data_IF_838747303708
#
_entry.id   IF_838747303708
#
_cell.length_a   1.000
_cell.length_b   1.000
_cell.length_c   1.000
_cell.angle_alpha   90.00
_cell.angle_beta   90.00
_cell.angle_gamma   90.00
#
_symmetry.space_group_name_H-M   'P 1'
#
loop_
_entity.id
_entity.type
_entity.pdbx_description
1 polymer ?
#
# COMPACT_ATOMS: atom_id res chain seq x y z
N UNK A 1 7.81 -7.87 49.47
CA UNK A 1 8.07 -6.48 48.73
C UNK A 1 8.00 -7.23 47.20
N UNK A 2 6.91 -6.91 46.39
CA UNK A 2 6.58 -7.47 45.04
C UNK A 2 7.37 -5.61 44.26
N UNK A 3 8.13 -5.95 43.60
CA UNK A 3 8.69 -4.64 42.45
C UNK A 3 7.84 -5.72 41.47
N UNK A 4 7.41 -4.29 41.16
CA UNK A 4 6.74 -3.99 39.44
C UNK A 4 7.34 -3.80 37.92
N UNK A 5 7.23 -4.87 37.41
CA UNK A 5 7.56 -5.00 36.22
C UNK A 5 6.71 -3.94 35.72
N UNK A 6 7.07 -2.18 35.11
CA UNK A 6 6.57 -1.40 34.30
C UNK A 6 8.23 -1.43 33.76
N UNK A 7 8.28 -2.02 32.46
CA UNK A 7 8.99 -1.56 31.52
C UNK A 7 9.15 -2.38 30.04
N UNK A 8 7.49 -2.40 29.34
CA UNK A 8 8.06 -3.22 27.99
C UNK A 8 6.17 -2.87 27.27
N UNK A 9 5.95 -1.81 27.76
CA UNK A 9 4.94 -0.68 27.00
C UNK A 9 4.86 0.50 26.40
N UNK A 10 6.29 1.11 26.82
CA UNK A 10 6.72 2.32 26.03
C UNK A 10 7.25 2.63 24.74
N UNK A 11 7.70 1.25 24.49
CA UNK A 11 8.86 0.84 23.27
C UNK A 11 7.33 0.70 22.13
N UNK A 12 6.48 0.10 22.02
CA UNK A 12 5.86 0.21 21.33
C UNK A 12 5.11 1.31 20.46
N UNK A 13 5.02 2.37 21.42
CA UNK A 13 4.05 3.66 21.03
C UNK A 13 5.41 4.51 20.15
N UNK A 14 6.96 4.51 20.28
CA UNK A 14 7.76 5.20 19.54
C UNK A 14 7.68 4.66 18.19
N UNK A 15 7.64 3.50 18.06
CA UNK A 15 8.01 2.49 16.61
C UNK A 15 6.93 3.20 15.73
N UNK A 16 5.29 3.60 16.36
CA UNK A 16 3.96 4.01 15.57
C UNK A 16 4.18 5.44 14.37
N UNK A 17 5.06 6.38 15.52
CA UNK A 17 5.17 7.68 14.82
C UNK A 17 6.07 7.64 13.49
N UNK A 18 7.37 6.85 14.16
CA UNK A 18 8.47 6.37 12.75
C UNK A 18 8.12 5.93 11.76
N UNK A 19 7.35 4.93 11.41
CA UNK A 19 7.35 3.95 10.59
C UNK A 19 5.98 4.85 10.07
N UNK A 20 5.24 5.33 10.18
CA UNK A 20 4.14 6.35 9.82
C UNK A 20 4.77 7.62 8.75
N UNK A 21 5.53 8.14 9.75
CA UNK A 21 6.50 9.56 8.52
C UNK A 21 7.10 8.64 7.80
N UNK A 22 7.61 7.54 7.45
CA UNK A 22 8.52 6.91 6.75
C UNK A 22 7.41 6.17 5.27
N UNK A 23 6.23 5.45 5.81
CA UNK A 23 5.38 5.47 4.91
C UNK A 23 5.13 6.55 4.17
N UNK A 24 4.20 7.63 4.69
CA UNK A 24 4.04 8.90 4.32
C UNK A 24 5.00 9.53 3.72
N UNK A 25 6.64 9.74 3.94
CA UNK A 25 7.03 10.23 2.88
C UNK A 25 7.72 9.13 1.97
N UNK A 26 7.64 8.25 1.62
CA UNK A 26 7.96 7.54 0.63
C UNK A 26 6.78 7.25 -0.56
N UNK A 27 5.68 7.68 -0.18
CA UNK A 27 4.31 7.89 -0.64
C UNK A 27 4.57 9.03 -1.27
N UNK A 28 5.07 10.14 -0.97
CA UNK A 28 5.40 11.49 -1.28
C UNK A 28 6.22 11.39 -2.33
N UNK A 29 7.10 10.85 -1.89
CA UNK A 29 7.68 10.27 -3.35
C UNK A 29 7.54 10.38 -5.07
N UNK A 30 6.25 9.23 -5.05
CA UNK A 30 5.67 9.17 -5.97
C UNK A 30 4.90 10.28 -6.64
N UNK A 31 4.05 10.96 -5.84
CA UNK A 31 3.56 12.27 -5.82
C UNK A 31 4.06 13.17 -6.72
N UNK A 32 4.40 13.15 -7.76
CA UNK A 32 5.12 13.99 -9.10
C UNK A 32 4.13 15.10 -9.60
N UNK A 33 3.83 16.27 -9.13
CA UNK A 33 3.29 17.51 -9.38
C UNK A 33 2.82 17.00 -10.91
N UNK A 34 1.57 17.49 -11.41
CA UNK A 34 1.10 17.53 -12.76
C UNK A 34 1.22 15.87 -13.87
N UNK A 35 1.04 14.83 -13.31
CA UNK A 35 1.29 13.61 -13.87
C UNK A 35 0.59 12.27 -13.21
N UNK A 36 -0.29 12.84 -12.20
CA UNK A 36 -1.01 11.56 -11.53
C UNK A 36 -3.05 11.77 -11.61
N UNK A 37 -3.28 13.16 -11.73
CA UNK A 37 -4.52 12.85 -12.53
C UNK A 37 -5.25 12.20 -13.62
N UNK A 38 -4.96 10.82 -13.36
CA UNK A 38 -5.81 9.98 -14.26
C UNK A 38 -7.25 9.76 -13.80
N UNK A 39 -8.04 9.94 -15.22
CA UNK A 39 -9.43 9.97 -15.26
C UNK A 39 -9.52 8.85 -14.60
N UNK A 40 -10.71 8.25 -13.27
CA UNK A 40 -11.15 7.31 -12.97
C UNK A 40 -11.68 6.75 -14.24
N UNK A 41 -11.39 5.71 -15.08
CA UNK A 41 -12.17 5.65 -16.16
C UNK A 41 -13.44 4.56 -15.83
N UNK A 42 -13.50 3.92 -15.37
CA UNK A 42 -14.13 2.68 -14.63
C UNK A 42 -13.60 1.53 -15.10
N UNK A 43 -12.77 1.56 -15.62
CA UNK A 43 -11.41 0.35 -16.45
C UNK A 43 -10.68 -0.30 -15.44
N UNK A 44 -10.61 -1.53 -14.99
CA UNK A 44 -9.26 -2.27 -14.12
C UNK A 44 -8.22 -3.06 -14.89
N UNK A 45 -7.03 -2.98 -13.92
CA UNK A 45 -6.23 -4.12 -14.54
C UNK A 45 -6.49 -4.89 -13.25
N UNK A 46 -6.48 -6.41 -13.78
CA UNK A 46 -6.32 -7.65 -12.87
C UNK A 46 -5.10 -8.47 -12.73
N UNK A 47 -4.76 -8.45 -11.58
CA UNK A 47 -3.26 -8.85 -10.94
C UNK A 47 -3.56 -9.91 -10.47
N UNK A 48 -3.05 -11.28 -10.87
CA UNK A 48 -2.92 -12.68 -10.60
C UNK A 48 -1.82 -13.13 -10.48
N UNK A 49 -1.23 -13.06 -9.00
CA UNK A 49 0.21 -14.19 -8.73
C UNK A 49 0.14 -15.51 -7.82
N UNK A 50 1.08 -16.37 -7.87
CA UNK A 50 1.26 -16.91 -6.85
C UNK A 50 1.85 -16.44 -5.65
N UNK A 51 1.45 -16.37 -4.28
CA UNK A 51 2.28 -15.53 -3.41
C UNK A 51 2.90 -16.70 -2.34
N UNK A 52 4.10 -17.23 -1.61
CA UNK A 52 4.45 -17.92 -0.42
C UNK A 52 4.52 -19.10 -1.33
N UNK A 53 4.19 -19.73 -2.35
CA UNK A 53 4.16 -20.80 -3.06
C UNK A 53 2.87 -21.77 -2.65
N UNK A 54 2.09 -20.68 -1.64
CA UNK A 54 0.89 -21.40 -0.91
C UNK A 54 -0.47 -20.69 -0.99
N UNK A 55 -0.48 -19.50 -1.94
CA UNK A 55 -1.54 -18.89 -1.96
C UNK A 55 -1.85 -18.00 -3.82
N UNK A 56 -2.99 -18.28 -4.05
CA UNK A 56 -2.87 -17.68 -5.28
C UNK A 56 -3.97 -16.27 -5.08
N UNK A 57 -3.54 -14.80 -5.37
CA UNK A 57 -3.64 -13.87 -5.09
C UNK A 57 -4.51 -13.46 -6.73
N UNK A 58 -5.53 -12.67 -5.85
CA UNK A 58 -6.48 -12.11 -7.49
C UNK A 58 -6.42 -11.05 -6.73
N UNK A 59 -6.11 -9.58 -7.28
CA UNK A 59 -7.00 -8.40 -7.13
C UNK A 59 -6.85 -7.35 -8.43
N UNK A 60 -7.82 -6.52 -8.40
CA UNK A 60 -7.98 -5.61 -9.30
C UNK A 60 -7.54 -3.87 -8.85
N UNK A 61 -6.86 -3.57 -9.51
CA UNK A 61 -6.86 -1.56 -9.43
C UNK A 61 -6.85 -0.50 -10.87
N UNK A 62 -6.86 0.45 -10.84
CA UNK A 62 -7.62 1.29 -11.54
C UNK A 62 -6.01 1.29 -12.83
N UNK A 63 -6.34 1.02 -14.00
CA UNK A 63 -6.05 1.46 -15.07
C UNK A 63 -4.90 2.85 -14.84
N UNK A 64 -3.23 2.30 -15.56
CA UNK A 64 -2.47 3.45 -15.30
C UNK A 64 -1.12 3.51 -14.71
N UNK A 65 -0.68 2.06 -14.72
CA UNK A 65 0.61 2.41 -14.26
C UNK A 65 1.29 2.16 -13.00
N UNK A 66 0.22 2.59 -12.24
CA UNK A 66 0.35 2.88 -10.52
C UNK A 66 0.89 0.94 -9.80
N UNK A 67 0.58 -0.02 -10.12
CA UNK A 67 1.23 -0.94 -9.84
C UNK A 67 2.68 -1.39 -10.06
N UNK A 68 3.37 -1.85 -9.10
CA UNK A 68 4.67 -2.40 -9.44
C UNK A 68 5.43 -3.79 -9.53
N UNK A 69 4.54 -4.48 -10.02
CA UNK A 69 5.02 -5.92 -10.29
C UNK A 69 5.50 -5.82 -11.40
N UNK A 70 6.45 -7.22 -11.93
CA UNK A 70 6.78 -7.87 -12.68
C UNK A 70 5.84 -8.88 -13.45
N UNK A 71 5.23 -8.24 -14.80
CA UNK A 71 4.59 -9.43 -15.13
C UNK A 71 4.48 -8.72 -16.69
N UNK A 72 4.10 -10.01 -17.22
CA UNK A 72 3.49 -9.83 -18.73
C UNK A 72 1.69 -9.75 -18.74
N UNK A 73 1.53 -8.64 -19.63
CA UNK A 73 0.09 -8.52 -19.80
C UNK A 73 -0.27 -10.06 -20.93
N UNK A 74 -1.36 -10.61 -20.54
CA UNK A 74 -2.37 -11.13 -20.69
C UNK A 74 -3.10 -11.77 -21.64
N UNK A 75 -2.71 -10.74 -22.39
CA UNK A 75 -4.14 -9.74 -23.33
C UNK A 75 -4.08 -11.17 -24.80
N UNK A 76 -5.06 -11.26 -25.00
CA UNK A 76 -6.48 -12.17 -25.46
C UNK A 76 -6.11 -11.58 -26.86
N UNK A 77 -5.09 -12.28 -27.75
CA UNK A 77 -5.31 -11.87 -29.10
C UNK A 77 -6.18 -11.22 -29.84
N UNK A 78 -6.70 -10.21 -29.71
CA UNK A 78 -8.05 -9.64 -30.34
C UNK A 78 -8.75 -8.74 -29.67
N UNK A 79 -8.43 -8.59 -28.38
CA UNK A 79 -9.25 -7.81 -26.98
C UNK A 79 -9.25 -6.29 -27.66
N UNK A 80 -9.95 -4.94 -27.38
CA UNK A 80 -10.32 -3.62 -27.21
C UNK A 80 -8.99 -3.77 -25.86
N UNK A 81 -8.43 -2.50 -25.71
CA UNK A 81 -7.96 -1.31 -24.81
C UNK A 81 -8.60 -1.59 -22.81
N UNK A 82 -9.47 -1.80 -23.22
CA UNK A 82 -10.17 -1.85 -21.44
C UNK A 82 -9.77 -2.67 -20.87
N UNK A 83 -9.12 -2.24 -19.83
CA UNK A 83 -8.54 -3.50 -18.90
C UNK A 83 -7.40 -4.17 -19.44
N UNK A 84 -6.77 -4.83 -18.39
CA UNK A 84 -5.62 -5.44 -18.92
C UNK A 84 -5.51 -6.59 -18.04
N UNK A 85 -5.65 -8.00 -18.05
CA UNK A 85 -5.18 -8.80 -16.86
C UNK A 85 -3.39 -9.37 -17.35
N UNK A 86 -2.70 -9.07 -15.95
CA UNK A 86 -1.39 -9.05 -15.85
C UNK A 86 -1.34 -11.12 -15.16
N UNK A 87 -0.69 -11.45 -15.50
CA UNK A 87 -0.13 -12.36 -14.84
C UNK A 87 0.83 -12.37 -14.20
N UNK A 88 1.05 -11.83 -12.90
CA UNK A 88 2.51 -11.62 -12.32
C UNK A 88 3.20 -12.65 -11.85
N UNK A 89 4.63 -12.41 -12.31
CA UNK A 89 5.59 -13.62 -11.70
C UNK A 89 5.10 -14.13 -10.38
N UNK A 90 5.51 -15.39 -10.09
CA UNK A 90 5.93 -16.12 -8.56
C UNK A 90 6.43 -14.96 -7.55
N UNK A 91 5.30 -14.95 -6.44
CA UNK A 91 6.18 -13.91 -5.37
C UNK A 91 6.14 -14.64 -3.93
N UNK A 92 7.82 -15.32 -3.82
CA UNK A 92 8.09 -16.18 -2.91
C UNK A 92 9.13 -15.28 -1.55
N UNK A 93 9.31 -16.17 -0.88
CA UNK A 93 10.14 -15.86 0.45
C UNK A 93 11.34 -16.64 0.68
N UNK A 94 12.44 -16.16 0.29
CA UNK A 94 13.97 -17.30 0.41
C UNK A 94 15.05 -16.75 1.72
N UNK A 95 15.50 -16.55 2.24
CA UNK A 95 16.05 -16.03 3.32
C UNK A 95 15.99 -15.47 3.80
N UNK A 96 14.79 -15.10 4.31
CA UNK A 96 14.16 -13.86 4.74
C UNK A 96 13.94 -12.38 3.99
N UNK A 97 14.36 -12.30 2.86
CA UNK A 97 13.68 -11.58 1.77
C UNK A 97 12.54 -12.07 0.73
N UNK A 98 12.01 -11.13 0.45
CA UNK A 98 10.84 -11.33 -0.80
C UNK A 98 11.52 -11.36 -1.90
N UNK A 99 11.23 -12.32 -2.78
CA UNK A 99 11.70 -12.03 -4.38
C UNK A 99 10.22 -12.40 -5.43
N UNK A 100 10.69 -12.11 -6.35
CA UNK A 100 9.71 -12.15 -7.53
C UNK A 100 10.52 -13.07 -8.85
N UNK A 101 9.61 -13.57 -9.28
CA UNK A 101 10.13 -14.57 -10.27
C UNK A 101 10.50 -13.66 -11.49
N UNK A 102 11.77 -14.64 -12.75
CA UNK A 102 10.95 -13.80 -13.91
C UNK A 102 10.22 -14.58 -14.31
N UNK A 103 9.60 -14.12 -15.59
CA UNK A 103 9.02 -14.70 -16.59
C UNK A 103 9.70 -15.41 -17.89
N UNK A 104 10.37 -14.81 -18.44
CA UNK A 104 11.55 -15.08 -19.41
C UNK A 104 12.86 -15.50 -19.15
N UNK A 105 13.04 -16.25 -17.85
CA UNK A 105 14.24 -16.95 -17.50
C UNK A 105 14.17 -17.28 -15.59
N UNK A 106 15.20 -17.86 -15.52
CA UNK A 106 15.28 -18.49 -14.06
C UNK A 106 15.59 -17.40 -13.04
N UNK A 107 15.66 -15.82 -13.74
CA UNK A 107 16.55 -14.74 -12.84
C UNK A 107 15.01 -14.24 -12.13
N UNK A 108 15.78 -14.13 -10.63
CA UNK A 108 14.81 -13.57 -9.81
C UNK A 108 15.37 -12.20 -9.60
N UNK A 109 14.73 -11.41 -8.91
CA UNK A 109 14.87 -9.90 -8.18
C UNK A 109 14.12 -9.82 -7.51
N UNK A 110 14.77 -8.94 -6.32
CA UNK A 110 14.20 -8.51 -5.04
C UNK A 110 12.86 -7.65 -4.92
N UNK A 111 12.20 -7.78 -4.16
CA UNK A 111 10.68 -6.82 -4.52
C UNK A 111 10.67 -6.50 -2.49
N UNK A 112 11.64 -6.81 -2.00
CA UNK A 112 11.90 -6.76 -0.55
C UNK A 112 11.19 -5.65 0.24
N UNK A 113 11.45 -4.57 -1.05
CA UNK A 113 10.69 -3.03 -0.32
C UNK A 113 9.70 -2.33 -0.24
N UNK A 114 8.85 -3.17 -1.16
CA UNK A 114 7.27 -3.71 -1.11
C UNK A 114 6.86 -4.49 0.57
N UNK A 115 7.23 -5.00 1.02
CA UNK A 115 7.53 -5.49 1.93
C UNK A 115 7.46 -6.00 3.08
N UNK A 116 8.56 -5.55 3.26
CA UNK A 116 9.47 -5.23 4.29
C UNK A 116 9.83 -3.95 4.98
N UNK A 117 10.33 -2.99 6.29
CA UNK A 117 10.85 -2.26 6.35
C UNK A 117 12.41 -2.59 5.99
N UNK A 118 13.00 -1.72 5.28
CA UNK A 118 14.05 -1.41 4.71
C UNK A 118 14.82 0.00 5.41
N UNK A 119 16.15 -0.11 6.13
CA UNK A 119 16.45 1.40 6.49
C UNK A 119 17.67 1.72 5.36
N UNK A 120 17.99 2.77 5.19
CA UNK A 120 18.97 3.00 4.70
C UNK A 120 19.66 4.36 5.20
N UNK A 121 21.02 4.40 5.11
CA UNK A 121 21.96 5.75 5.80
C UNK A 121 22.27 6.64 4.73
N UNK A 122 21.46 7.64 4.49
CA UNK A 122 21.51 8.53 3.31
C UNK A 122 22.27 10.14 3.27
N UNK A 123 23.09 10.23 2.45
CA UNK A 123 23.42 11.54 3.07
C UNK A 123 22.46 12.75 2.86
N UNK A 124 22.85 13.44 4.08
CA UNK A 124 22.13 15.02 4.17
C UNK A 124 22.60 16.03 3.19
N UNK A 125 21.60 16.91 2.83
CA UNK A 125 22.11 17.67 1.41
C UNK A 125 21.60 19.23 2.20
N UNK A 126 22.56 20.27 2.45
CA UNK A 126 21.78 21.47 2.41
C UNK A 126 22.03 22.30 1.42
N UNK A 127 20.97 23.04 1.19
CA UNK A 127 20.83 24.40 0.43
C UNK A 127 21.68 25.38 0.28
N UNK A 128 22.71 25.83 0.05
CA UNK A 128 24.13 26.54 -0.27
C UNK A 128 24.10 27.15 -1.38
N UNK A 129 24.17 28.79 -1.38
CA UNK A 129 24.37 29.34 -2.51
C UNK A 129 23.78 28.93 -3.65
N UNK A 130 22.04 28.62 -3.49
CA UNK A 130 21.25 28.39 -4.98
C UNK A 130 21.98 26.56 -5.44
N UNK A 131 22.73 26.01 -4.62
CA UNK A 131 22.73 24.44 -4.71
C UNK A 131 22.81 23.50 -3.65
N UNK A 132 21.84 22.13 -4.06
CA UNK A 132 22.54 21.28 -3.01
C UNK A 132 23.92 20.82 -2.52
N UNK A 133 24.66 21.04 -1.38
CA UNK A 133 25.94 20.46 -1.05
C UNK A 133 25.06 19.29 0.07
N UNK A 134 26.29 18.28 -0.55
CA UNK A 134 26.29 17.31 0.68
C UNK A 134 26.96 17.63 1.33
N UNK A 135 26.55 17.39 2.81
CA UNK A 135 26.77 17.20 4.23
C UNK A 135 27.73 16.06 4.40
N UNK A 136 28.70 16.36 5.98
CA UNK A 136 28.94 14.97 6.52
C UNK A 136 28.21 13.94 6.92
N UNK A 137 26.69 14.93 7.10
CA UNK A 137 25.91 14.17 8.35
C UNK A 137 24.96 13.16 7.18
N UNK A 138 24.99 11.80 7.86
CA UNK A 138 24.16 10.58 7.18
C UNK A 138 22.73 10.61 8.07
N UNK A 139 21.93 10.91 7.60
CA UNK A 139 20.19 10.29 8.60
C UNK A 139 19.87 9.11 7.83
N UNK A 140 19.25 8.14 8.89
CA UNK A 140 18.48 6.83 8.48
C UNK A 140 17.35 7.48 7.72
N UNK A 141 16.89 6.60 6.63
CA UNK A 141 16.09 6.84 6.29
C UNK A 141 15.18 5.15 5.92
N UNK A 142 13.55 5.15 5.70
CA UNK A 142 13.11 4.24 5.42
C UNK A 142 13.25 4.45 3.72
N UNK A 143 13.84 3.11 3.22
CA UNK A 143 13.73 2.74 1.62
C UNK A 143 12.85 1.80 1.89
N UNK A 144 12.19 0.84 2.20
CA UNK A 144 11.16 0.09 2.09
C UNK A 144 9.75 0.13 2.65
N UNK A 145 8.92 -0.56 2.87
CA UNK A 145 7.52 -0.31 3.19
C UNK A 145 6.89 0.57 1.97
N UNK A 146 7.08 0.37 0.66
CA UNK A 146 6.35 1.30 -0.04
C UNK A 146 4.85 0.54 -0.84
N UNK A 147 4.37 1.35 -1.60
CA UNK A 147 2.89 0.80 -2.03
C UNK A 147 3.18 -0.47 -3.14
N UNK A 148 2.65 -1.03 -3.03
CA UNK A 148 2.38 -1.55 -4.13
C UNK A 148 1.94 -1.33 -5.67
N UNK A 149 0.88 -1.10 -5.34
CA UNK A 149 0.02 0.13 -6.36
C UNK A 149 -0.05 1.07 -5.40
N UNK A 150 0.18 2.35 -6.54
CA UNK A 150 0.03 3.64 -5.44
C UNK A 150 -0.25 5.00 -6.76
N UNK A 151 -1.72 5.67 -6.06
CA UNK A 151 -2.32 6.46 -7.21
C UNK A 151 -2.69 7.41 -6.97
N UNK A 152 -2.62 8.85 -7.21
CA UNK A 152 -2.83 10.58 -6.24
C UNK A 152 -3.43 11.26 -7.45
N UNK A 153 -4.63 12.04 -7.42
CA UNK A 153 -5.32 13.08 -7.64
C UNK A 153 -5.05 14.23 -6.73
N UNK A 154 -3.96 15.02 -7.17
CA UNK A 154 -3.69 16.19 -6.88
C UNK A 154 -4.86 17.26 -6.74
N UNK A 155 -5.45 17.18 -7.65
CA UNK A 155 -6.57 18.24 -8.17
C UNK A 155 -8.05 17.62 -7.11
N UNK A 156 -8.23 16.69 -7.12
CA UNK A 156 -9.29 16.54 -5.85
C UNK A 156 -8.60 16.09 -4.85
N UNK A 157 -7.61 15.90 -4.63
CA UNK A 157 -6.92 15.75 -2.72
C UNK A 157 -7.12 14.36 -2.85
N UNK A 158 -6.99 12.98 -3.65
CA UNK A 158 -6.95 12.02 -3.06
C UNK A 158 -6.57 11.34 -3.20
N UNK A 159 -5.74 9.95 -2.66
CA UNK A 159 -4.45 8.96 -2.79
C UNK A 159 -5.56 7.44 -3.08
N UNK A 160 -5.27 6.46 -3.61
CA UNK A 160 -5.31 4.94 -3.86
C UNK A 160 -4.06 4.00 -3.39
N UNK A 161 -4.08 3.58 -2.52
CA UNK A 161 -2.89 2.84 -2.27
C UNK A 161 -3.37 0.81 -1.97
N UNK A 162 -2.21 0.06 -2.67
CA UNK A 162 -2.26 -1.30 -2.13
C UNK A 162 -1.21 -1.62 -1.61
N UNK A 163 -1.07 -2.39 -0.44
CA UNK A 163 -0.10 -2.12 0.29
C UNK A 163 0.25 -3.87 1.03
N UNK A 164 1.01 -4.65 0.83
CA UNK A 164 1.35 -5.84 1.04
C UNK A 164 2.53 -6.15 1.69
N UNK A 165 2.14 -6.08 3.12
CA UNK A 165 3.77 -6.22 4.05
C UNK A 165 3.66 -7.68 4.99
N UNK A 166 4.88 -7.85 5.14
CA UNK A 166 5.21 -9.10 6.17
C UNK A 166 5.16 -8.62 7.42
N UNK A 167 3.71 -8.63 8.14
CA UNK A 167 3.27 -7.94 9.32
C UNK A 167 2.07 -8.96 9.69
N UNK A 168 2.19 -8.89 11.12
CA UNK A 168 0.68 -9.46 11.61
C UNK A 168 -0.52 -8.63 11.98
N UNK A 169 -1.55 -8.89 11.33
CA UNK A 169 -3.12 -8.21 11.70
C UNK A 169 -3.01 -6.71 12.92
N UNK A 170 -2.36 -7.38 14.12
CA UNK A 170 -2.53 -6.57 15.27
C UNK A 170 -1.42 -5.27 15.40
N UNK A 171 -0.37 -5.57 14.84
CA UNK A 171 0.46 -4.77 15.24
C UNK A 171 0.19 -3.68 13.82
N UNK A 172 -0.13 -4.22 12.84
CA UNK A 172 -0.78 -3.15 11.46
C UNK A 172 -1.89 -2.22 11.84
N UNK A 173 -2.57 -3.03 12.51
CA UNK A 173 -3.80 -2.22 12.78
C UNK A 173 -3.55 -0.93 13.83
N UNK A 174 -2.65 -1.21 15.04
CA UNK A 174 -2.00 -0.48 15.92
C UNK A 174 -1.59 0.76 15.13
N UNK A 175 -0.17 0.56 14.18
CA UNK A 175 -0.10 1.23 12.78
C UNK A 175 -0.83 2.10 12.37
N UNK A 176 -2.28 1.68 11.86
CA UNK A 176 -3.13 2.51 11.01
C UNK A 176 -3.76 3.41 12.40
N UNK A 177 -4.09 2.96 13.33
CA UNK A 177 -4.96 3.55 14.59
C UNK A 177 -3.86 4.73 14.84
N UNK A 178 -2.52 4.49 14.93
CA UNK A 178 -1.60 5.88 15.46
C UNK A 178 -1.64 6.80 13.97
N UNK A 179 -1.74 6.15 12.80
CA UNK A 179 -1.37 7.22 11.66
C UNK A 179 -3.17 7.88 11.61
N UNK A 180 -4.35 7.32 11.90
CA UNK A 180 -5.82 7.61 12.09
C UNK A 180 -6.06 7.59 13.46
N UNK A 181 -5.81 8.61 14.27
CA UNK A 181 -6.23 8.58 15.62
C UNK A 181 -8.26 8.25 15.99
N UNK A 182 -8.79 9.11 14.59
CA UNK A 182 -9.78 9.34 14.40
C UNK A 182 -10.59 8.40 14.29
N UNK A 183 -9.83 7.29 13.45
CA UNK A 183 -10.58 6.62 12.31
C UNK A 183 -11.34 5.31 13.44
N UNK A 184 -12.20 4.52 13.12
CA UNK A 184 -13.19 3.64 14.13
C UNK A 184 -12.76 2.29 13.06
N UNK A 185 -12.92 1.19 14.26
CA UNK A 185 -12.07 -0.01 13.49
C UNK A 185 -14.09 -0.59 13.42
N UNK A 186 -14.20 -1.52 12.53
CA UNK A 186 -15.47 -2.58 12.29
C UNK A 186 -14.83 -3.67 11.48
N UNK A 187 -15.45 -4.60 11.12
CA UNK A 187 -15.57 -5.84 10.62
C UNK A 187 -16.92 -5.73 9.45
N UNK A 188 -16.07 -6.41 8.42
CA UNK A 188 -17.28 -6.47 7.38
C UNK A 188 -16.47 -7.76 6.34
N UNK A 189 -17.89 -8.43 6.24
CA UNK A 189 -17.61 -9.50 5.12
C UNK A 189 -18.15 -8.83 3.80
N UNK A 190 -16.81 -9.19 2.83
CA UNK A 190 -17.09 -8.42 1.44
C UNK A 190 -15.88 -9.07 0.60
N UNK A 191 -16.60 -9.55 -0.62
CA UNK A 191 -15.56 -10.48 -1.39
C UNK A 191 -15.71 -11.97 -1.00
N UNK A 192 -16.03 -12.68 -0.13
CA UNK A 192 -15.57 -13.49 0.11
C UNK A 192 -14.63 -13.75 1.16
N UNK A 193 -14.25 -12.50 1.76
CA UNK A 193 -13.10 -12.35 2.71
C UNK A 193 -13.57 -11.59 4.10
N UNK A 194 -12.78 -11.94 5.30
CA UNK A 194 -13.07 -10.79 6.41
C UNK A 194 -12.73 -9.90 6.41
N UNK A 195 -12.75 -8.80 6.50
CA UNK A 195 -12.18 -7.53 6.19
C UNK A 195 -12.21 -6.48 7.81
N UNK A 196 -11.06 -6.23 8.04
CA UNK A 196 -11.01 -5.41 9.05
C UNK A 196 -11.24 -3.53 8.39
N UNK A 197 -12.23 -2.74 8.75
CA UNK A 197 -12.19 -1.35 8.03
C UNK A 197 -11.93 -0.36 9.07
N UNK A 198 -11.04 0.42 8.81
CA UNK A 198 -10.49 1.50 9.38
C UNK A 198 -11.21 2.69 8.62
N UNK A 199 -12.33 3.53 9.04
CA UNK A 199 -13.22 4.20 8.64
C UNK A 199 -13.07 5.94 9.21
N UNK A 200 -13.12 6.95 8.83
CA UNK A 200 -12.87 8.49 9.31
C UNK A 200 -14.61 8.69 9.16
N UNK A 201 -15.31 9.24 9.55
CA UNK A 201 -16.26 9.72 9.07
C UNK A 201 -16.49 11.39 8.76
N UNK A 202 -17.06 11.52 7.43
CA UNK A 202 -16.29 12.48 6.21
C UNK A 202 -16.37 14.02 7.20
N UNK A 203 -17.36 14.44 7.72
CA UNK A 203 -17.46 15.55 8.81
C UNK A 203 -16.12 15.70 9.26
N UNK A 204 -15.21 14.77 9.70
CA UNK A 204 -14.08 14.63 10.38
C UNK A 204 -12.67 14.83 9.77
N UNK A 205 -13.00 15.04 8.13
CA UNK A 205 -12.09 15.02 7.35
C UNK A 205 -10.99 16.32 7.74
N UNK A 206 -9.84 16.49 7.93
CA UNK A 206 -9.14 17.26 8.24
C UNK A 206 -8.60 18.42 7.27
N UNK A 207 -8.47 19.57 6.64
CA UNK A 207 -7.40 20.17 5.85
C UNK A 207 -6.51 19.83 5.46
N UNK A 208 -6.10 19.69 3.89
CA UNK A 208 -4.81 19.03 3.31
C UNK A 208 -3.51 19.50 4.12
N UNK A 209 -2.95 18.82 4.01
CA UNK A 209 -1.55 18.89 5.13
C UNK A 209 -0.58 19.39 3.81
N UNK A 210 0.36 20.66 4.32
CA UNK A 210 1.86 20.85 3.27
C UNK A 210 2.47 19.54 2.85
N UNK A 211 2.76 19.26 1.68
CA UNK A 211 2.97 17.98 0.98
C UNK A 211 2.31 16.68 1.29
N UNK A 212 0.98 16.58 1.30
CA UNK A 212 0.29 15.64 1.85
C UNK A 212 -1.13 15.48 1.03
N UNK A 213 -1.49 14.54 -0.06
CA UNK A 213 -2.48 15.06 -1.14
C UNK A 213 -3.48 14.65 -0.60
N UNK A 214 -4.01 13.34 0.31
CA UNK A 214 -5.10 12.24 0.24
C UNK A 214 -5.14 13.11 2.15
N UNK A 215 -4.95 11.97 2.86
CA UNK A 215 -5.22 12.20 4.52
C UNK A 215 -5.75 10.85 4.83
N UNK A 216 -6.18 10.80 6.35
CA UNK A 216 -6.52 9.42 6.33
C UNK A 216 -7.90 9.25 6.33
N UNK A 217 -8.75 8.31 5.22
CA UNK A 217 -9.82 8.33 5.79
C UNK A 217 -10.39 6.93 5.77
N UNK A 218 -10.54 6.16 4.79
CA UNK A 218 -10.61 4.57 4.71
C UNK A 218 -9.50 3.80 4.25
N UNK A 219 -9.30 2.59 5.16
CA UNK A 219 -8.27 1.77 4.84
C UNK A 219 -9.00 0.16 5.50
N UNK A 220 -8.54 -0.78 4.57
CA UNK A 220 -9.67 -2.35 4.42
C UNK A 220 -8.33 -2.55 4.85
N UNK A 221 -8.39 -3.84 5.64
CA UNK A 221 -7.08 -4.76 6.09
C UNK A 221 -7.59 -5.85 5.98
N UNK A 222 -6.79 -6.76 5.55
CA UNK A 222 -6.88 -8.91 5.88
C UNK A 222 -5.38 -8.88 5.91
N UNK A 223 -5.86 -10.53 6.36
CA UNK A 223 -4.03 -11.37 6.58
C UNK A 223 -4.51 -12.10 5.05
N UNK A 224 -3.21 -12.48 4.73
CA UNK A 224 -3.04 -13.45 3.39
C UNK A 224 -3.08 -14.53 4.39
N UNK A 225 -4.08 -15.26 3.92
CA UNK A 225 -4.15 -16.87 5.30
C UNK A 225 -3.47 -16.77 6.04
N UNK A 226 -2.46 -17.51 6.10
CA UNK A 226 -1.21 -17.86 7.41
C UNK A 226 0.31 -17.65 7.16
N UNK A 227 0.28 -16.56 5.58
CA UNK A 227 1.67 -16.58 5.25
C UNK A 227 2.26 -15.44 6.61
N UNK A 228 2.07 -15.09 7.18
CA UNK A 228 2.41 -13.66 7.69
C UNK A 228 2.32 -12.15 7.13
N UNK A 229 1.63 -12.21 6.37
CA UNK A 229 1.46 -11.20 6.03
C UNK A 229 0.20 -10.41 5.81
N UNK A 230 0.14 -8.92 5.59
CA UNK A 230 -1.01 -8.32 5.39
C UNK A 230 -1.49 -7.77 4.33
N UNK A 231 -2.50 -7.75 3.86
CA UNK A 231 -3.08 -6.96 2.73
C UNK A 231 -3.94 -5.48 3.42
N UNK A 232 -3.74 -4.18 2.51
CA UNK A 232 -4.36 -3.29 2.72
C UNK A 232 -4.45 -2.79 1.23
N UNK A 233 -5.90 -2.02 1.52
CA UNK A 233 -6.27 -1.32 -0.02
C UNK A 233 -6.87 -0.02 1.15
N UNK A 234 -6.18 0.97 0.57
CA UNK A 234 -6.93 2.64 1.13
C UNK A 234 -6.72 3.56 0.41
N UNK A 235 -7.95 4.10 0.49
CA UNK A 235 -8.19 5.35 0.04
C UNK A 235 -7.95 6.82 1.10
N UNK A 236 -7.25 7.45 0.69
CA UNK A 236 -6.94 8.59 1.52
C UNK A 236 -7.69 9.86 0.75
N UNK A 237 -8.36 10.83 1.96
CA UNK A 237 -8.57 11.51 1.51
C UNK A 237 -8.58 13.06 2.43
N UNK A 238 -9.58 14.22 2.52
CA UNK A 238 -9.09 15.35 2.90
C UNK A 238 -10.40 16.12 3.01
N UNK A 239 -10.67 17.29 3.22
CA UNK A 239 -11.76 18.49 3.03
C UNK A 239 -11.33 18.89 1.83
N UNK A 240 -10.60 18.75 0.67
CA UNK A 240 -10.69 19.35 -0.69
C UNK A 240 -10.95 18.48 -1.52
N UNK A 241 -11.07 17.00 -0.76
CA UNK A 241 -11.73 15.92 -1.81
C UNK A 241 -13.17 16.16 -1.57
N UNK A 242 -14.05 16.37 -0.12
CA UNK A 242 -15.27 16.82 -0.15
C UNK A 242 -15.86 18.03 -1.14
N UNK A 243 -14.94 19.16 -1.68
CA UNK A 243 -15.50 20.28 -2.08
C UNK A 243 -15.10 19.58 -3.84
N UNK A 244 -15.10 18.20 -4.13
CA UNK A 244 -14.97 17.40 -5.18
C UNK A 244 -16.06 16.33 -4.72
N UNK A 245 -17.48 16.23 -5.30
CA UNK A 245 -18.26 15.74 -4.45
C UNK A 245 -18.02 14.11 -5.81
N UNK A 246 -18.16 14.60 -6.49
CA UNK A 246 -18.39 13.68 -7.86
C UNK A 246 -17.33 12.76 -8.19
N UNK A 247 -15.82 13.46 -7.33
CA UNK A 247 -14.93 12.74 -7.86
C UNK A 247 -14.73 11.70 -6.47
N UNK A 248 -15.11 12.84 -5.33
CA UNK A 248 -14.84 11.66 -4.23
C UNK A 248 -16.22 10.47 -3.86
N UNK A 249 -17.45 10.25 -4.62
CA UNK A 249 -17.97 9.25 -4.60
C UNK A 249 -17.67 8.35 -5.96
N UNK A 250 -17.04 8.86 -6.91
CA UNK A 250 -16.16 7.80 -7.97
C UNK A 250 -14.70 7.00 -7.01
N UNK A 251 -14.17 7.37 -6.63
CA UNK A 251 -12.97 7.06 -5.81
C UNK A 251 -13.84 6.70 -4.49
N UNK A 252 -14.77 6.74 -3.82
CA UNK A 252 -15.31 5.35 -2.78
C UNK A 252 -15.55 4.48 -3.41
N UNK A 253 -16.39 4.50 -4.80
CA UNK A 253 -16.89 2.84 -5.46
C UNK A 253 -15.49 2.64 -6.11
N UNK A 254 -14.46 2.96 -6.81
CA UNK A 254 -13.68 2.29 -6.82
C UNK A 254 -12.40 1.77 -5.75
N UNK A 255 -12.55 2.04 -4.61
CA UNK A 255 -11.88 1.69 -3.66
C UNK A 255 -12.92 0.44 -3.16
N UNK A 256 -14.01 0.29 -3.22
CA UNK A 256 -15.10 -0.55 -2.82
C UNK A 256 -14.64 -1.80 -4.01
N UNK A 257 -14.74 -1.14 -4.99
CA UNK A 257 -14.49 -2.53 -6.30
C UNK A 257 -13.15 -2.89 -6.29
N UNK A 258 -12.31 -2.20 -6.08
CA UNK A 258 -10.83 -2.96 -5.58
C UNK A 258 -10.75 -4.24 -4.18
N UNK A 259 -11.38 -3.45 -3.21
CA UNK A 259 -11.65 -4.26 -2.03
C UNK A 259 -12.15 -5.93 -2.42
N UNK A 260 -13.60 -5.68 -3.53
CA UNK A 260 -14.30 -6.55 -3.87
C UNK A 260 -13.72 -7.60 -4.74
N UNK A 261 -12.95 -7.18 -5.52
CA UNK A 261 -12.10 -8.25 -6.40
C UNK A 261 -11.10 -8.96 -5.75
N UNK A 262 -10.48 -8.73 -4.58
CA UNK A 262 -9.88 -9.54 -3.85
C UNK A 262 -10.14 -11.03 -3.77
N UNK A 263 -9.55 -12.03 -4.33
CA UNK A 263 -9.69 -13.07 -4.29
C UNK A 263 -8.24 -13.70 -3.48
N UNK A 264 -8.39 -14.77 -2.51
CA UNK A 264 -7.12 -15.32 -1.61
C UNK A 264 -7.85 -17.19 -1.85
N UNK A 265 -7.07 -17.36 -2.59
CA UNK A 265 -6.85 -19.27 -2.66
C UNK A 265 -5.87 -19.80 -2.77
N UNK A 266 -6.51 -20.95 -1.77
CA UNK A 266 -5.22 -22.23 -1.18
C UNK A 266 -4.74 -22.80 -2.50
N UNK A 267 -3.59 -22.58 -2.91
CA UNK A 267 -3.18 -23.52 -3.56
C UNK A 267 -3.17 -25.17 -3.41
N UNK A 268 -3.66 -26.18 -4.09
CA UNK A 268 -3.56 -27.21 -3.94
C UNK A 268 -2.35 -28.09 -3.92
N UNK A 269 -1.28 -28.62 -2.53
CA UNK A 269 -0.24 -29.15 -2.66
C UNK A 269 0.10 -29.86 -3.87
N UNK A 270 0.98 -29.43 -4.65
CA UNK A 270 1.20 -29.72 -5.86
C UNK A 270 2.43 -31.33 -5.45
N UNK A 271 2.23 -31.89 -4.51
CA UNK A 271 3.20 -32.78 -4.35
C UNK A 271 2.24 -33.69 -3.33
N UNK A 272 0.96 -33.80 -3.67
CA UNK A 272 0.17 -35.17 -2.93
C UNK A 272 -0.49 -36.26 -4.51
#
# INVERSE_FOLDING_TARGET
MKRVMIGLVSALMLAGCGIKQAIQRNDDRYMVRGVLDMPVSGYYNTYTFKFMDKYRVTHEAPVGGGCRYHGGPAIPKGASYEGVTYNISDIFEENGKVWQRSISDSSVFSIDEFFHSIKSMQPVYEFVNGANRKTDRKEEIEVGLRALCFYSWEGTGHVLGIRLYKRDLATWRALLSAANPQGKWSMQQIGGNNWWLLANDEETLGAQKPGVIGGGFVSWLLPIGDAGYTLTIQLGANKKSLENPKAHEQMKATLRHMVESVKIEVLPDLNK
#
